data_IF_649246786596
#
_entry.id   IF_649246786596
#
_cell.length_a   1.000
_cell.length_b   1.000
_cell.length_c   1.000
_cell.angle_alpha   90.00
_cell.angle_beta   90.00
_cell.angle_gamma   90.00
#
_symmetry.space_group_name_H-M   'P 1'
#
loop_
_entity.id
_entity.type
_entity.pdbx_description
1 polymer ?
#
# COMPACT_ATOMS: atom_id res chain seq x y z
N UNK A 1 -3.67 44.45 -23.07
CA UNK A 1 -3.33 43.34 -24.03
C UNK A 1 -2.81 42.82 -23.87
N UNK A 2 -2.77 41.05 -23.06
CA UNK A 2 -3.63 39.86 -23.76
C UNK A 2 -2.72 39.40 -24.45
N UNK A 3 -1.97 38.23 -23.73
CA UNK A 3 -1.90 36.82 -24.36
C UNK A 3 -1.09 36.15 -23.73
N UNK A 4 -2.14 35.22 -23.01
CA UNK A 4 -2.11 33.65 -22.90
C UNK A 4 -0.84 33.00 -21.99
N UNK A 5 -1.11 32.66 -20.74
CA UNK A 5 -1.75 31.14 -20.68
C UNK A 5 -0.75 29.97 -21.64
N UNK A 6 0.21 29.41 -21.53
CA UNK A 6 0.41 28.22 -21.94
C UNK A 6 -0.02 27.12 -20.73
N UNK A 7 -0.67 26.64 -20.14
CA UNK A 7 -0.14 25.70 -18.67
C UNK A 7 -0.40 24.17 -20.07
N UNK A 8 0.97 23.98 -20.44
CA UNK A 8 1.56 22.47 -20.70
C UNK A 8 1.50 21.39 -19.41
N UNK A 9 0.32 20.43 -18.87
CA UNK A 9 -0.06 19.76 -19.79
C UNK A 9 0.36 18.55 -19.76
N UNK A 10 1.61 18.16 -18.96
CA UNK A 10 2.50 16.98 -18.75
C UNK A 10 1.42 16.34 -18.10
N UNK A 11 0.55 15.20 -18.88
CA UNK A 11 0.68 13.96 -18.67
C UNK A 11 0.03 13.54 -17.66
N UNK A 12 -1.25 13.57 -17.55
CA UNK A 12 -2.41 12.87 -16.76
C UNK A 12 -2.41 10.96 -17.31
N UNK A 13 -1.12 10.12 -16.85
CA UNK A 13 -0.62 9.13 -16.91
C UNK A 13 -1.84 8.07 -15.80
N UNK A 14 -3.15 8.05 -17.23
CA UNK A 14 -3.94 6.93 -16.30
C UNK A 14 -3.45 5.26 -16.09
N UNK A 15 -1.86 5.44 -15.39
CA UNK A 15 -1.18 4.11 -15.16
C UNK A 15 -2.00 3.89 -13.53
N UNK A 16 -2.99 3.12 -14.06
CA UNK A 16 -3.00 1.90 -12.58
C UNK A 16 -2.56 2.17 -11.11
N UNK A 17 -3.21 3.03 -10.72
CA UNK A 17 -2.77 3.12 -9.09
C UNK A 17 -2.14 2.20 -8.26
N UNK A 18 -2.15 0.42 -8.65
CA UNK A 18 -1.43 -0.42 -8.27
C UNK A 18 -0.52 0.15 -7.68
N UNK A 19 -0.45 -0.20 -6.39
CA UNK A 19 0.51 -0.49 -5.10
C UNK A 19 1.71 -0.91 -6.05
N UNK A 20 3.05 -0.22 -6.23
CA UNK A 20 4.39 -0.66 -7.39
C UNK A 20 5.03 -1.37 -6.47
N UNK A 21 4.72 -2.20 -5.77
CA UNK A 21 5.66 -3.30 -5.29
C UNK A 21 6.25 -3.96 -5.86
N UNK A 22 6.58 -4.41 -7.22
CA UNK A 22 6.61 -5.33 -8.27
C UNK A 22 7.62 -6.44 -7.60
N UNK A 23 8.58 -6.39 -6.69
CA UNK A 23 9.26 -7.67 -5.86
C UNK A 23 8.66 -8.35 -5.53
N UNK A 24 7.54 -8.13 -4.84
CA UNK A 24 6.40 -8.60 -3.97
C UNK A 24 5.03 -9.47 -4.41
N UNK A 25 5.08 -8.84 -6.07
CA UNK A 25 4.10 -9.68 -6.89
C UNK A 25 4.52 -10.99 -7.59
N UNK A 26 5.34 -11.53 -7.86
CA UNK A 26 5.90 -12.78 -8.12
C UNK A 26 4.53 -14.02 -7.57
N UNK A 27 3.94 -14.90 -8.32
CA UNK A 27 3.23 -15.60 -7.69
C UNK A 27 3.84 -17.44 -7.78
N UNK A 28 3.89 -17.48 -6.40
CA UNK A 28 4.23 -18.71 -5.91
C UNK A 28 3.15 -20.33 -5.42
N UNK A 29 3.48 -21.41 -5.93
CA UNK A 29 2.50 -22.31 -5.44
C UNK A 29 2.89 -22.63 -4.00
N UNK A 30 2.30 -22.66 -2.62
CA UNK A 30 2.22 -23.04 -1.51
C UNK A 30 1.48 -24.05 -0.84
N UNK A 31 1.89 -24.90 -0.16
CA UNK A 31 0.89 -25.80 0.99
C UNK A 31 0.14 -25.29 1.07
N UNK A 32 -1.57 -25.86 0.79
CA UNK A 32 -2.92 -25.31 1.08
C UNK A 32 -3.69 -24.43 0.18
N UNK A 33 -3.02 -23.87 -0.97
CA UNK A 33 -3.64 -22.96 -1.54
C UNK A 33 -3.86 -23.88 -3.27
N UNK A 34 -5.53 -23.75 -3.35
CA UNK A 34 -5.77 -24.21 -4.33
C UNK A 34 -5.08 -23.69 -5.74
N UNK A 35 -4.31 -22.49 -5.54
CA UNK A 35 -3.92 -21.43 -6.78
C UNK A 35 -2.52 -20.84 -6.63
N UNK A 36 -1.71 -20.49 -7.29
CA UNK A 36 -0.58 -19.62 -6.95
C UNK A 36 -0.93 -18.40 -6.42
N UNK A 37 0.01 -17.97 -5.65
CA UNK A 37 -0.51 -16.74 -4.19
C UNK A 37 0.77 -15.90 -4.20
N UNK A 38 0.78 -14.79 -4.16
CA UNK A 38 1.66 -13.92 -3.72
C UNK A 38 1.26 -13.19 -2.50
N UNK A 39 2.82 -12.25 -2.01
CA UNK A 39 2.44 -11.66 -0.66
C UNK A 39 1.30 -10.95 -0.73
N UNK A 40 0.38 -10.31 -1.64
CA UNK A 40 -0.67 -9.81 -1.50
C UNK A 40 -1.80 -10.49 -1.34
N UNK A 41 -1.94 -11.67 -1.66
CA UNK A 41 -3.25 -12.45 -1.58
C UNK A 41 -3.14 -13.76 -0.88
N UNK A 42 -2.39 -13.92 -0.18
CA UNK A 42 -1.78 -15.05 0.64
C UNK A 42 -2.81 -14.20 1.84
N UNK A 43 -3.84 -15.24 3.04
CA UNK A 43 -5.13 -15.14 3.98
C UNK A 43 -4.19 -14.52 5.39
N UNK A 44 -2.90 -15.10 4.98
CA UNK A 44 -1.99 -15.72 6.60
C UNK A 44 -0.60 -14.57 6.11
N UNK A 45 -0.73 -13.91 7.43
CA UNK A 45 0.94 -13.54 7.08
C UNK A 45 1.60 -14.13 7.72
N UNK A 46 1.98 -15.59 8.19
CA UNK A 46 2.94 -16.18 8.38
C UNK A 46 2.92 -16.75 6.53
N UNK A 47 2.16 -17.57 5.59
CA UNK A 47 1.90 -17.59 4.60
C UNK A 47 2.67 -16.24 3.45
N UNK A 48 2.48 -15.62 3.74
CA UNK A 48 3.18 -13.65 2.94
C UNK A 48 4.90 -14.04 3.72
N UNK A 49 5.12 -14.66 4.67
CA UNK A 49 6.32 -14.81 5.41
C UNK A 49 7.04 -15.88 4.50
N UNK A 50 6.58 -16.58 4.30
CA UNK A 50 7.26 -17.63 3.62
C UNK A 50 7.28 -17.37 2.26
N UNK A 51 6.72 -16.92 1.52
CA UNK A 51 6.90 -16.10 0.24
C UNK A 51 8.33 -15.01 0.25
N UNK A 52 7.86 -14.28 1.11
CA UNK A 52 8.93 -12.88 1.16
C UNK A 52 10.54 -13.99 1.41
N UNK A 53 10.47 -15.50 1.98
CA UNK A 53 11.79 -15.75 2.61
C UNK A 53 12.18 -16.37 1.19
N UNK A 54 11.56 -16.91 0.41
CA UNK A 54 11.47 -17.34 -0.76
C UNK A 54 11.95 -16.38 -2.03
N UNK A 55 11.55 -14.96 -1.66
CA UNK A 55 12.09 -13.70 -3.15
C UNK A 55 13.30 -13.47 -2.41
N UNK A 56 13.37 -13.47 -1.11
CA UNK A 56 14.47 -12.77 -0.76
C UNK A 56 15.63 -13.72 -0.02
N UNK A 57 15.84 -15.06 -0.49
CA UNK A 57 16.66 -15.90 0.52
C UNK A 57 17.95 -15.38 1.07
N UNK A 58 18.54 -14.52 0.69
CA UNK A 58 20.14 -13.95 1.12
C UNK A 58 19.58 -13.36 2.37
N UNK A 59 18.18 -12.81 2.61
CA UNK A 59 17.86 -12.20 3.76
C UNK A 59 18.08 -13.04 5.34
N UNK A 60 18.77 -12.31 5.73
CA UNK A 60 18.64 -13.11 7.34
C UNK A 60 17.40 -12.63 8.25
N UNK A 61 17.19 -12.60 9.25
CA UNK A 61 16.07 -12.43 10.60
C UNK A 61 16.34 -11.18 10.72
N UNK A 62 17.42 -10.25 10.91
CA UNK A 62 17.67 -8.89 11.00
C UNK A 62 17.83 -8.16 9.97
N UNK A 63 17.60 -8.78 8.58
CA UNK A 63 17.63 -8.06 7.56
C UNK A 63 15.73 -8.10 6.96
N UNK A 64 15.17 -9.26 7.48
CA UNK A 64 13.78 -8.78 7.33
C UNK A 64 13.09 -8.12 8.37
N UNK A 65 13.97 -7.97 9.89
CA UNK A 65 13.19 -6.65 10.48
C UNK A 65 13.41 -5.79 10.64
N UNK A 66 14.47 -4.86 9.82
CA UNK A 66 14.22 -3.13 9.15
C UNK A 66 13.77 -3.60 7.90
N UNK A 67 13.56 -4.39 6.92
CA UNK A 67 12.59 -3.99 5.84
C UNK A 67 10.71 -4.19 6.71
N UNK A 68 10.98 -4.87 7.94
CA UNK A 68 9.43 -5.08 8.18
C UNK A 68 9.07 -3.40 8.96
N UNK A 69 10.28 -2.63 9.09
CA UNK A 69 10.10 -1.62 9.95
C UNK A 69 9.64 0.12 9.01
N UNK A 70 10.94 -0.22 7.91
CA UNK A 70 11.00 0.61 7.06
C UNK A 70 9.37 0.30 6.37
N UNK A 71 8.60 -0.95 5.90
CA UNK A 71 7.38 -0.73 5.16
C UNK A 71 6.24 -0.42 6.22
N UNK A 72 6.10 -0.53 7.68
CA UNK A 72 5.44 -0.01 8.38
C UNK A 72 5.79 1.89 8.06
N UNK A 73 6.69 2.20 8.30
CA UNK A 73 6.93 3.47 8.31
C UNK A 73 6.04 4.59 7.04
N UNK A 74 6.60 3.57 6.07
CA UNK A 74 5.93 3.71 4.65
C UNK A 74 4.56 4.15 4.36
N UNK A 75 3.82 2.64 5.32
CA UNK A 75 2.40 2.91 5.40
C UNK A 75 1.97 3.85 6.31
N UNK A 76 2.55 3.92 6.85
CA UNK A 76 2.09 5.66 7.91
C UNK A 76 2.82 6.51 7.43
N UNK A 77 3.17 6.69 7.13
CA UNK A 77 3.63 7.96 6.12
C UNK A 77 2.46 8.14 5.03
N UNK A 78 2.16 7.25 4.39
CA UNK A 78 0.72 7.29 2.96
C UNK A 78 -0.68 7.30 3.75
N UNK A 79 -0.54 6.69 5.04
CA UNK A 79 -2.13 6.57 5.57
C UNK A 79 -2.10 8.57 6.03
N UNK A 80 -1.15 9.29 6.38
CA UNK A 80 -0.82 10.40 6.42
C UNK A 80 -1.19 11.61 5.69
N UNK A 81 -0.56 10.88 4.82
CA UNK A 81 -1.14 11.78 3.26
C UNK A 81 -2.35 11.55 2.87
N UNK A 82 -2.95 10.25 2.82
CA UNK A 82 -4.29 9.81 2.56
C UNK A 82 -4.73 11.14 3.23
N UNK A 83 -4.64 11.03 4.70
CA UNK A 83 -5.68 11.82 5.44
C UNK A 83 -6.05 13.37 5.44
N UNK A 84 -4.77 13.72 4.88
CA UNK A 84 -4.45 15.35 4.36
C UNK A 84 -5.29 15.28 3.10
N UNK A 85 -5.24 14.94 2.24
CA UNK A 85 -5.62 14.70 1.02
C UNK A 85 -7.19 14.30 1.07
N UNK A 86 -7.80 13.76 1.64
CA UNK A 86 -9.25 13.67 2.48
C UNK A 86 -9.44 15.21 2.77
N UNK A 87 -9.17 15.67 3.68
CA UNK A 87 -9.44 17.09 4.00
C UNK A 87 -9.39 18.06 2.80
N UNK A 88 -8.31 18.16 2.27
CA UNK A 88 -8.04 18.88 1.04
C UNK A 88 -9.15 18.68 0.32
N UNK A 89 -9.38 17.02 -0.20
CA UNK A 89 -10.29 17.25 -1.19
C UNK A 89 -11.67 17.83 -0.69
N UNK A 90 -12.05 17.58 0.79
CA UNK A 90 -13.31 17.80 1.04
C UNK A 90 -13.78 19.30 1.41
N UNK A 91 -12.05 20.26 2.02
CA UNK A 91 -12.59 21.64 1.49
C UNK A 91 -12.57 22.27 0.53
N UNK A 92 -11.98 21.69 -1.20
CA UNK A 92 -12.32 22.09 -1.99
C UNK A 92 -13.29 22.00 -2.76
N UNK A 93 -14.31 20.98 -2.68
CA UNK A 93 -15.24 20.54 -3.42
C UNK A 93 -16.57 20.60 -2.63
N UNK A 94 -16.27 20.58 -1.21
CA UNK A 94 -17.76 21.22 -0.13
C UNK A 94 -17.56 22.40 1.00
N UNK A 95 -16.36 22.86 0.75
CA UNK A 95 -16.18 24.33 1.88
C UNK A 95 -16.02 23.62 3.22
N UNK A 96 -15.87 22.29 3.92
CA UNK A 96 -15.70 22.21 5.31
C UNK A 96 -15.13 21.03 5.30
N UNK A 97 -14.44 20.07 6.47
CA UNK A 97 -14.20 19.23 6.44
C UNK A 97 -14.77 17.92 6.61
N UNK A 98 -14.25 16.45 6.34
CA UNK A 98 -15.18 15.09 6.89
C UNK A 98 -16.01 15.58 7.71
N UNK A 99 -17.18 14.64 8.36
CA UNK A 99 -17.78 14.72 9.75
C UNK A 99 -17.85 13.17 9.59
N UNK A 100 -18.21 12.99 10.94
CA UNK A 100 -18.16 11.14 11.26
C UNK A 100 -19.06 10.50 10.42
N UNK A 101 -20.52 11.44 10.15
CA UNK A 101 -21.63 11.26 9.11
C UNK A 101 -21.46 11.20 8.25
N UNK A 102 -20.48 11.63 7.31
CA UNK A 102 -20.36 11.80 6.06
C UNK A 102 -19.88 9.89 5.60
N UNK A 103 -20.86 9.31 5.34
CA UNK A 103 -20.85 7.89 5.51
C UNK A 103 -19.85 6.89 4.32
N UNK A 104 -19.33 7.83 4.19
CA UNK A 104 -17.71 7.37 3.44
C UNK A 104 -16.60 8.40 4.04
N UNK A 105 -16.30 8.43 5.22
CA UNK A 105 -14.68 9.13 5.80
C UNK A 105 -13.77 8.77 4.48
N UNK A 106 -14.00 7.86 3.37
CA UNK A 106 -12.98 7.23 2.34
C UNK A 106 -12.89 8.74 1.15
N UNK A 107 -14.32 9.04 0.70
CA UNK A 107 -14.24 10.53 0.00
C UNK A 107 -14.46 9.52 -1.48
N UNK A 108 -13.50 8.15 -1.83
CA UNK A 108 -13.76 7.84 -2.76
C UNK A 108 -14.86 7.62 -4.04
N UNK A 109 -16.12 7.17 -2.66
CA UNK A 109 -17.22 6.94 -3.34
C UNK A 109 -18.12 7.66 -3.69
N UNK A 110 -17.93 9.54 -3.12
CA UNK A 110 -18.87 10.36 -3.52
C UNK A 110 -19.10 11.11 -4.73
N UNK A 111 -20.49 11.16 -5.59
CA UNK A 111 -20.33 11.53 -6.48
C UNK A 111 -20.32 13.45 -7.11
N UNK A 112 -19.66 14.38 -6.09
CA UNK A 112 -19.52 15.21 -5.97
C UNK A 112 -17.92 15.10 -5.84
N UNK A 113 -17.34 14.19 -6.08
CA UNK A 113 -15.86 14.33 -6.19
C UNK A 113 -15.38 13.94 -7.40
N UNK A 114 -14.52 14.70 -8.10
CA UNK A 114 -13.71 14.70 -9.64
C UNK A 114 -12.82 13.44 -9.48
N UNK A 115 -13.36 12.59 -10.50
CA UNK A 115 -12.50 11.06 -10.44
C UNK A 115 -10.73 11.71 -10.32
N UNK A 116 -10.18 12.23 -10.55
CA UNK A 116 -8.67 12.23 -10.30
C UNK A 116 -8.60 12.43 -9.10
N UNK A 117 -9.74 13.07 -7.92
CA UNK A 117 -9.68 13.19 -6.87
C UNK A 117 -9.64 11.39 -5.98
N UNK A 118 -11.00 10.74 -6.57
CA UNK A 118 -10.66 9.73 -6.15
C UNK A 118 -9.45 8.91 -6.53
N UNK A 119 -8.78 8.63 -7.70
CA UNK A 119 -8.08 8.04 -8.12
C UNK A 119 -6.75 8.08 -7.42
N UNK A 120 -6.65 9.54 -7.10
CA UNK A 120 -5.27 9.62 -5.96
C UNK A 120 -5.36 9.21 -4.57
N UNK A 121 -7.08 9.03 -4.15
CA UNK A 121 -7.41 8.66 -2.63
C UNK A 121 -7.00 7.15 -2.99
N UNK A 122 -7.87 6.50 -3.69
CA UNK A 122 -7.48 4.91 -4.44
C UNK A 122 -6.29 4.86 -4.25
N UNK A 123 -5.25 5.39 -4.79
CA UNK A 123 -4.12 4.83 -4.74
C UNK A 123 -2.88 4.98 -3.64
N UNK A 124 -3.62 6.07 -2.35
CA UNK A 124 -2.90 6.33 -1.97
C UNK A 124 -3.44 4.85 -0.53
N UNK A 125 -4.63 4.53 -0.62
CA UNK A 125 -5.15 3.95 0.39
C UNK A 125 -4.61 2.68 -0.03
N UNK A 126 -4.20 2.13 -1.39
CA UNK A 126 -3.85 1.06 -2.22
C UNK A 126 -2.05 0.79 -1.61
N UNK A 127 -1.80 1.90 -1.85
CA UNK A 127 -0.05 1.83 -0.86
C UNK A 127 0.06 2.06 0.14
N UNK A 128 -0.78 2.39 1.03
CA UNK A 128 -1.04 1.66 2.24
C UNK A 128 -0.89 0.56 2.94
N UNK A 129 -2.10 -0.17 2.44
CA UNK A 129 -2.40 -1.50 2.48
C UNK A 129 -1.46 -2.21 2.46
N UNK A 130 -0.74 -2.14 0.89
CA UNK A 130 0.19 -2.77 0.22
C UNK A 130 1.75 -2.39 1.51
N UNK A 131 2.25 -1.67 1.91
CA UNK A 131 3.00 -1.47 2.75
C UNK A 131 2.47 -2.30 3.96
N UNK A 132 1.60 -2.01 4.46
CA UNK A 132 1.66 -2.64 5.83
C UNK A 132 1.40 -4.15 5.67
N UNK A 133 0.97 -5.02 4.47
CA UNK A 133 0.83 -6.28 3.95
C UNK A 133 1.95 -6.99 3.91
N UNK A 134 3.35 -6.02 3.72
CA UNK A 134 4.94 -6.14 3.09
C UNK A 134 5.40 -6.01 4.34
N UNK A 135 5.15 -5.44 5.23
CA UNK A 135 5.21 -5.32 6.61
C UNK A 135 5.47 -6.39 7.47
N UNK A 136 3.87 -6.88 7.47
CA UNK A 136 3.80 -7.79 8.10
C UNK A 136 4.18 -9.28 7.89
N UNK A 137 4.46 -9.42 6.13
CA UNK A 137 5.01 -10.88 5.57
C UNK A 137 6.36 -10.74 6.44
N UNK A 138 7.18 -9.52 5.95
CA UNK A 138 8.72 -9.48 6.55
C UNK A 138 8.76 -9.57 8.00
N UNK A 139 7.86 -9.39 9.11
CA UNK A 139 7.83 -9.71 10.49
C UNK A 139 7.64 -10.95 10.87
N UNK A 140 6.61 -11.32 9.89
CA UNK A 140 6.52 -13.10 9.88
C UNK A 140 7.98 -13.86 9.67
N UNK A 141 8.64 -13.43 8.52
CA UNK A 141 9.94 -14.09 7.97
C UNK A 141 10.98 -13.98 8.80
N UNK A 142 11.57 -12.81 10.09
CA UNK A 142 12.31 -12.41 10.77
C UNK A 142 12.08 -12.90 12.21
N UNK A 143 10.85 -13.35 12.45
CA UNK A 143 10.46 -14.49 13.83
C UNK A 143 10.34 -15.85 13.02
N UNK A 144 10.83 -16.24 12.36
CA UNK A 144 10.50 -17.83 11.41
C UNK A 144 12.22 -18.19 11.24
N UNK A 145 12.88 -17.61 11.05
CA UNK A 145 13.88 -17.39 10.81
C UNK A 145 14.93 -17.41 12.36
N UNK A 146 14.50 -16.49 13.42
CA UNK A 146 15.12 -16.20 14.61
C UNK A 146 14.65 -17.63 15.14
N UNK A 147 13.44 -18.20 14.82
CA UNK A 147 13.11 -19.36 15.99
C UNK A 147 14.28 -20.74 15.21
N UNK A 148 14.63 -20.84 13.91
CA UNK A 148 15.04 -21.69 13.68
C UNK A 148 16.36 -21.84 14.04
N UNK A 149 17.38 -20.77 14.21
CA UNK A 149 18.87 -20.38 14.51
C UNK A 149 18.52 -21.07 16.37
N UNK A 150 17.63 -20.87 17.32
CA UNK A 150 17.70 -21.44 18.43
C UNK A 150 17.44 -22.91 18.79
N UNK A 151 17.43 -23.85 17.51
CA UNK A 151 17.25 -24.95 17.44
C UNK A 151 18.55 -25.60 17.28
N UNK A 152 19.32 -25.51 17.27
CA UNK A 152 20.41 -25.64 17.20
C UNK A 152 21.47 -25.41 17.64
#
# INVERSE_FOLDING_TARGET
>A
MHHQQQASSEAAGTGSLRSRLPLYEPRQRLPGYNCSVNVFITVQPADAGKLVIRLFPDFDAGTHALHAEAHRRAAEATKRQYADQVDAVFLRNLGRLPLIYDYKISAIWRDDFPEADKDLLRGLAHTATAHARVADAHAAAARSLGRRRVRH
#
